data_IF_982864543552
#
_entry.id   IF_982864543552
#
_cell.length_a   1.000
_cell.length_b   1.000
_cell.length_c   1.000
_cell.angle_alpha   90.00
_cell.angle_beta   90.00
_cell.angle_gamma   90.00
#
_symmetry.space_group_name_H-M   'P 1'
#
loop_
_entity.id
_entity.type
_entity.pdbx_description
1 polymer ?
#
# COMPACT_ATOMS: atom_id res chain seq x y z
N UNK A 1 -9.34 -16.61 22.80
CA UNK A 1 -9.74 -15.24 23.26
C UNK A 1 -8.51 -14.19 22.80
N UNK A 2 -9.55 -12.83 22.42
CA UNK A 2 -8.63 -12.11 21.59
C UNK A 2 -8.26 -11.20 23.42
N UNK A 3 -6.98 -10.64 22.96
CA UNK A 3 -6.14 -9.97 24.50
C UNK A 3 -6.17 -8.40 23.36
N UNK A 4 -6.43 -7.38 23.94
CA UNK A 4 -6.16 -6.16 23.77
C UNK A 4 -5.06 -5.41 24.56
N UNK A 5 -3.59 -5.13 24.44
CA UNK A 5 -2.90 -4.26 24.72
C UNK A 5 -2.58 -3.00 24.49
N UNK A 6 -3.44 -1.75 25.65
CA UNK A 6 -3.43 -0.65 25.26
C UNK A 6 -2.31 0.00 26.19
N UNK A 7 -1.92 1.38 25.76
CA UNK A 7 -1.19 1.96 27.00
C UNK A 7 -1.60 2.57 28.26
N UNK A 8 -3.23 2.82 27.75
CA UNK A 8 -4.02 3.66 28.44
C UNK A 8 -5.24 3.69 27.51
N UNK A 9 -6.61 3.69 28.84
CA UNK A 9 -7.95 3.89 28.36
C UNK A 9 -8.40 4.42 26.74
N UNK A 10 -7.65 5.36 27.18
CA UNK A 10 -7.83 6.64 25.83
C UNK A 10 -7.49 6.47 24.47
N UNK A 11 -6.47 5.86 24.73
CA UNK A 11 -5.81 5.12 23.33
C UNK A 11 -6.56 3.72 22.73
N UNK A 12 -6.93 3.24 23.98
CA UNK A 12 -7.62 1.82 23.26
C UNK A 12 -9.28 2.28 22.69
N UNK A 13 -9.84 3.52 23.61
CA UNK A 13 -11.27 4.18 22.70
C UNK A 13 -10.84 4.69 21.60
N UNK A 14 -9.76 5.12 21.38
CA UNK A 14 -9.41 5.87 20.08
C UNK A 14 -9.40 4.61 18.61
N UNK A 15 -8.93 3.85 19.48
CA UNK A 15 -8.63 2.92 18.43
C UNK A 15 -10.02 1.83 17.86
N UNK A 16 -10.54 1.68 19.19
CA UNK A 16 -11.78 1.03 18.94
C UNK A 16 -12.98 1.44 19.46
N UNK A 17 -13.28 2.64 18.71
CA UNK A 17 -14.51 3.27 19.31
C UNK A 17 -15.73 2.49 19.55
N UNK A 18 -16.24 1.43 19.25
CA UNK A 18 -17.02 0.61 18.93
C UNK A 18 -16.90 -0.38 19.91
N UNK A 19 -17.76 -1.28 20.49
CA UNK A 19 -17.35 -2.52 21.09
C UNK A 19 -17.17 -3.97 19.98
N UNK A 20 -17.78 -3.45 19.23
CA UNK A 20 -17.97 -4.21 18.09
C UNK A 20 -16.35 -4.42 17.05
N UNK A 21 -15.66 -3.49 17.45
CA UNK A 21 -14.60 -3.23 16.44
C UNK A 21 -13.76 -4.29 16.35
N UNK A 22 -13.56 -5.14 17.12
CA UNK A 22 -12.80 -6.65 17.42
C UNK A 22 -13.21 -7.73 16.55
N UNK A 23 -14.76 -7.78 16.31
CA UNK A 23 -15.38 -8.60 15.69
C UNK A 23 -14.93 -8.44 14.35
N UNK A 24 -15.19 -7.44 13.83
CA UNK A 24 -14.47 -6.83 12.45
C UNK A 24 -13.01 -6.95 12.00
N UNK A 25 -12.40 -7.73 12.96
CA UNK A 25 -10.77 -7.68 12.76
C UNK A 25 -10.37 -8.67 12.15
N UNK A 26 -10.50 -9.08 10.67
CA UNK A 26 -10.53 -10.53 10.17
C UNK A 26 -9.26 -11.38 9.90
N UNK A 27 -8.23 -10.03 10.60
CA UNK A 27 -6.77 -10.47 11.41
C UNK A 27 -6.23 -9.63 12.47
N UNK A 28 -5.98 -10.01 13.74
CA UNK A 28 -5.52 -8.93 14.53
C UNK A 28 -3.93 -8.81 14.89
N UNK A 29 -3.54 -8.36 13.65
CA UNK A 29 -2.56 -8.03 12.96
C UNK A 29 -2.23 -6.77 12.42
N UNK A 30 -3.36 -6.04 12.66
CA UNK A 30 -3.73 -4.66 12.64
C UNK A 30 -3.21 -3.58 12.97
N UNK A 31 -2.95 -2.47 12.74
CA UNK A 31 -2.54 -1.42 13.60
C UNK A 31 -2.69 0.26 12.79
N UNK A 32 -3.14 0.85 13.73
CA UNK A 32 -3.28 2.35 13.30
C UNK A 32 -1.89 2.57 13.10
N UNK A 33 -2.11 4.39 12.32
CA UNK A 33 -0.59 4.69 11.71
C UNK A 33 -0.35 5.95 12.24
N UNK A 34 0.59 6.31 12.57
CA UNK A 34 0.91 7.49 12.94
C UNK A 34 2.43 7.89 12.25
N UNK A 35 2.42 9.29 11.76
CA UNK A 35 3.53 10.02 11.23
C UNK A 35 4.51 9.32 11.55
N UNK A 36 4.75 8.79 12.64
CA UNK A 36 6.31 8.85 13.27
C UNK A 36 6.69 6.89 12.56
N UNK A 37 5.49 6.62 12.78
CA UNK A 37 5.87 4.68 12.45
C UNK A 37 5.76 4.87 11.07
N UNK A 38 5.55 6.10 10.04
CA UNK A 38 5.81 5.22 8.79
C UNK A 38 6.85 6.56 7.64
N UNK A 39 7.83 6.96 9.10
CA UNK A 39 9.02 8.18 8.27
C UNK A 39 9.79 6.63 8.39
N UNK A 40 10.25 7.40 6.78
CA UNK A 40 11.73 5.91 5.97
C UNK A 40 11.15 5.81 4.59
N UNK A 41 11.58 4.54 3.73
CA UNK A 41 11.27 4.07 3.25
C UNK A 41 10.38 2.96 2.70
N UNK A 42 9.78 3.14 2.05
CA UNK A 42 8.72 2.01 1.85
C UNK A 42 8.64 1.42 -0.12
N UNK A 43 8.71 0.32 0.20
CA UNK A 43 8.84 -0.58 -1.29
C UNK A 43 7.58 -1.41 -1.58
N UNK A 44 7.04 -1.76 -2.85
CA UNK A 44 5.95 -2.03 -2.85
C UNK A 44 5.73 -2.49 -4.28
N UNK A 45 5.16 -3.41 -4.36
CA UNK A 45 4.85 -4.21 -6.04
C UNK A 45 4.95 -5.29 -6.43
N UNK A 46 4.28 -5.11 -7.62
CA UNK A 46 3.66 -6.89 -8.13
C UNK A 46 4.09 -7.32 -9.40
N UNK A 47 3.87 -8.47 -9.77
CA UNK A 47 3.50 -8.46 -11.18
C UNK A 47 3.30 -9.80 -11.63
N UNK A 48 2.64 -10.31 -12.63
CA UNK A 48 1.63 -11.32 -13.25
C UNK A 48 2.40 -11.70 -14.57
N UNK A 49 2.29 -12.76 -15.02
CA UNK A 49 2.33 -13.43 -16.45
C UNK A 49 1.46 -14.48 -16.64
N UNK A 50 0.92 -13.93 -17.61
CA UNK A 50 -0.10 -15.13 -18.66
C UNK A 50 1.12 -15.66 -20.06
N UNK A 51 0.89 -16.98 -19.83
CA UNK A 51 1.25 -17.76 -21.25
C UNK A 51 0.20 -18.49 -21.87
N UNK A 52 0.42 -18.06 -22.97
CA UNK A 52 -1.05 -18.85 -23.63
C UNK A 52 -0.32 -19.82 -24.76
N UNK A 53 -1.11 -21.16 -25.07
CA UNK A 53 -0.71 -22.14 -25.31
C UNK A 53 -1.79 -22.18 -26.57
N UNK A 54 -1.26 -22.98 -27.58
CA UNK A 54 -2.13 -23.60 -28.55
C UNK A 54 -3.12 -24.78 -28.11
N UNK A 55 -4.29 -24.48 -28.34
CA UNK A 55 -5.51 -25.74 -27.46
C UNK A 55 -5.04 -26.68 -28.09
N UNK A 56 -5.03 -27.07 -29.55
CA UNK A 56 -5.04 -28.22 -30.22
C UNK A 56 -3.52 -28.89 -30.30
N UNK A 57 -2.11 -27.70 -30.53
CA UNK A 57 -1.45 -28.54 -30.67
C UNK A 57 -0.01 -28.25 -29.63
N UNK A 58 -0.85 -27.93 -28.01
CA UNK A 58 0.20 -27.17 -27.05
C UNK A 58 0.94 -26.98 -27.13
N UNK A 59 1.58 -25.74 -28.57
CA UNK A 59 2.69 -25.26 -29.04
C UNK A 59 2.18 -24.04 -28.04
N UNK A 60 3.45 -22.89 -27.32
CA UNK A 60 3.46 -21.76 -26.98
C UNK A 60 2.83 -20.71 -28.21
N UNK A 61 2.38 -19.86 -27.82
CA UNK A 61 1.88 -18.78 -29.01
C UNK A 61 2.38 -17.27 -28.79
N UNK A 62 2.08 -16.85 -26.81
CA UNK A 62 2.57 -15.71 -26.55
C UNK A 62 2.58 -15.64 -24.87
N UNK A 63 3.62 -14.52 -24.67
CA UNK A 63 3.34 -14.36 -23.21
C UNK A 63 2.67 -12.88 -23.12
N UNK A 64 2.08 -12.81 -21.71
CA UNK A 64 1.46 -10.82 -21.34
C UNK A 64 2.33 -10.71 -19.78
N UNK A 65 3.40 -10.26 -19.45
CA UNK A 65 3.84 -10.04 -18.24
C UNK A 65 3.67 -8.72 -17.72
N UNK A 66 3.22 -8.38 -16.81
CA UNK A 66 2.72 -7.11 -16.01
C UNK A 66 3.72 -7.17 -14.91
N UNK A 67 4.89 -5.87 -14.61
CA UNK A 67 5.48 -5.82 -13.52
C UNK A 67 5.59 -4.30 -13.10
N UNK A 68 5.21 -4.32 -11.70
CA UNK A 68 5.16 -2.62 -10.75
C UNK A 68 6.27 -2.40 -9.87
N UNK A 69 6.56 -1.33 -9.81
CA UNK A 69 7.48 -1.24 -8.26
C UNK A 69 7.02 0.62 -8.08
N UNK A 70 6.33 0.40 -6.69
CA UNK A 70 6.00 1.36 -5.70
C UNK A 70 6.94 1.78 -4.99
N UNK A 71 7.34 3.09 -4.67
CA UNK A 71 7.87 3.50 -3.49
C UNK A 71 7.89 4.67 -2.73
N UNK A 72 7.28 4.66 -2.02
CA UNK A 72 6.95 6.16 -1.10
C UNK A 72 8.02 6.00 0.43
N UNK A 73 8.64 7.37 0.16
CA UNK A 73 9.61 7.82 0.72
C UNK A 73 8.89 8.90 2.05
N UNK A 74 8.48 9.21 3.15
CA UNK A 74 8.19 9.69 4.39
C UNK A 74 9.03 10.07 5.33
N UNK A 75 9.17 11.56 5.01
CA UNK A 75 9.94 12.71 6.05
C UNK A 75 9.70 13.47 7.32
N UNK A 76 10.51 13.24 8.31
CA UNK A 76 10.24 13.82 9.34
C UNK A 76 9.64 14.96 9.28
N UNK A 77 10.17 16.03 8.69
CA UNK A 77 9.11 17.12 8.02
C UNK A 77 7.83 17.50 7.84
N UNK A 78 7.11 16.44 7.50
CA UNK A 78 5.77 15.91 7.27
C UNK A 78 6.09 16.26 5.19
N UNK A 79 6.98 16.20 4.69
CA UNK A 79 7.22 15.97 3.31
C UNK A 79 7.26 14.20 2.88
N UNK A 80 6.96 14.01 1.78
CA UNK A 80 6.78 12.84 1.11
C UNK A 80 7.25 12.76 -0.30
N UNK A 81 7.94 12.22 -1.21
CA UNK A 81 8.27 11.54 -2.41
C UNK A 81 7.34 10.08 -2.33
N UNK A 82 6.77 9.81 -3.68
CA UNK A 82 6.71 8.29 -4.25
C UNK A 82 6.89 8.75 -5.55
N UNK A 83 7.05 7.38 -6.00
CA UNK A 83 7.56 7.01 -7.91
C UNK A 83 6.47 5.42 -7.92
N UNK A 84 6.27 5.43 -8.92
CA UNK A 84 5.55 4.38 -9.76
C UNK A 84 6.47 3.92 -10.84
N UNK A 85 6.38 2.79 -11.34
CA UNK A 85 6.96 2.36 -12.35
C UNK A 85 6.31 1.27 -12.64
N UNK A 86 6.26 0.81 -13.96
CA UNK A 86 5.40 -0.52 -14.96
C UNK A 86 6.42 -0.50 -15.81
N UNK A 87 6.01 -2.08 -16.34
CA UNK A 87 6.62 -2.58 -17.44
C UNK A 87 5.59 -3.57 -17.83
N UNK A 88 4.87 -3.37 -19.12
CA UNK A 88 3.96 -4.29 -19.74
C UNK A 88 4.72 -5.21 -21.03
N UNK A 89 4.93 -6.24 -21.03
CA UNK A 89 5.18 -6.70 -22.65
C UNK A 89 4.41 -7.61 -22.85
N UNK A 90 3.95 -7.67 -23.69
CA UNK A 90 3.23 -8.32 -24.85
C UNK A 90 2.86 -8.83 -26.34
N UNK A 91 3.64 -10.28 -26.44
CA UNK A 91 4.06 -10.58 -27.62
C UNK A 91 5.51 -10.36 -28.19
N UNK A 92 6.35 -9.88 -27.06
CA UNK A 92 7.69 -8.65 -27.84
C UNK A 92 7.57 -7.38 -27.75
N UNK A 93 6.47 -6.73 -27.50
CA UNK A 93 6.33 -5.34 -27.57
C UNK A 93 6.14 -5.01 -25.74
N UNK A 94 7.16 -4.37 -25.40
CA UNK A 94 7.77 -3.54 -24.12
C UNK A 94 6.83 -2.27 -23.97
N UNK A 95 5.58 -1.84 -22.94
CA UNK A 95 5.44 -0.54 -22.38
C UNK A 95 6.14 -0.39 -21.34
N UNK A 96 6.28 1.05 -21.22
CA UNK A 96 6.95 1.22 -20.01
C UNK A 96 6.22 2.85 -19.14
N UNK A 97 5.67 2.70 -18.17
CA UNK A 97 5.23 3.68 -17.09
C UNK A 97 5.68 4.04 -16.19
N UNK A 98 5.76 5.66 -15.63
CA UNK A 98 5.97 5.80 -14.59
C UNK A 98 5.34 7.44 -14.02
N UNK A 99 4.84 7.47 -12.81
CA UNK A 99 4.65 8.52 -12.23
C UNK A 99 5.27 8.65 -11.00
N UNK A 100 5.58 10.24 -10.50
CA UNK A 100 6.92 10.31 -9.79
C UNK A 100 5.35 12.04 -8.89
N UNK A 101 5.36 11.88 -7.33
CA UNK A 101 4.64 12.56 -7.04
C UNK A 101 5.68 13.30 -5.33
N UNK A 102 5.35 14.27 -5.16
CA UNK A 102 6.56 15.27 -4.14
C UNK A 102 5.52 15.94 -3.71
N UNK A 103 4.78 15.57 -2.38
CA UNK A 103 3.89 16.93 -1.33
C UNK A 103 4.29 16.60 -0.45
N UNK A 104 3.25 17.55 0.66
CA UNK A 104 2.99 17.64 2.23
C UNK A 104 1.91 15.92 2.30
N UNK A 105 2.33 15.39 3.56
CA UNK A 105 1.32 14.26 4.45
C UNK A 105 1.37 14.49 5.54
N UNK A 106 -0.13 13.92 5.82
CA UNK A 106 -0.45 13.94 7.35
C UNK A 106 -1.28 12.43 7.52
N UNK A 107 -0.86 12.59 8.70
CA UNK A 107 -1.43 10.58 9.42
C UNK A 107 -2.75 11.07 10.46
N UNK A 108 -3.57 10.15 10.81
CA UNK A 108 -4.77 10.24 11.66
C UNK A 108 -4.86 8.54 11.68
N UNK A 109 -4.61 8.20 12.90
CA UNK A 109 -4.98 6.66 13.38
C UNK A 109 -5.17 5.88 11.80
N UNK A 110 -6.45 5.42 11.67
CA UNK A 110 -6.11 4.29 9.76
C UNK A 110 -6.09 5.37 8.59
N UNK A 111 -5.99 6.77 8.70
CA UNK A 111 -5.99 7.47 7.08
C UNK A 111 -4.71 8.56 7.23
N UNK A 112 -4.20 7.98 5.56
CA UNK A 112 -2.89 9.42 5.47
C UNK A 112 -3.55 9.71 3.95
N UNK A 113 -3.14 11.48 4.04
CA UNK A 113 -3.41 11.93 3.46
C UNK A 113 -2.25 12.61 2.74
N UNK A 114 -2.33 12.39 1.25
CA UNK A 114 -0.57 13.00 0.51
C UNK A 114 -1.58 14.18 -0.48
N UNK A 115 -0.32 15.13 -0.73
CA UNK A 115 -0.80 16.16 -1.11
C UNK A 115 -0.21 15.84 -2.74
N UNK A 116 -0.47 17.17 -3.89
CA UNK A 116 0.15 16.58 -4.68
C UNK A 116 -0.15 15.50 -5.64
N UNK A 117 -0.57 14.86 -5.54
CA UNK A 117 -0.51 13.49 -6.54
C UNK A 117 -1.50 13.70 -7.86
N UNK A 118 -2.15 13.31 -8.29
CA UNK A 118 -2.93 13.29 -9.61
C UNK A 118 -3.59 14.54 -9.57
N UNK A 119 -3.14 15.54 -10.71
CA UNK A 119 -3.57 16.65 -11.06
C UNK A 119 -2.91 17.50 -9.83
N UNK A 120 -2.32 17.19 -9.30
CA UNK A 120 -2.21 18.48 -7.92
C UNK A 120 -3.64 17.94 -6.79
N UNK A 121 -3.90 17.24 -6.93
CA UNK A 121 -5.42 16.93 -5.96
C UNK A 121 -4.49 16.17 -4.60
N UNK A 122 -5.65 16.06 -3.54
CA UNK A 122 -4.65 15.51 -2.58
C UNK A 122 -5.50 14.32 -2.45
N UNK A 123 -4.97 12.88 -2.43
CA UNK A 123 -4.73 11.60 -2.19
C UNK A 123 -5.33 11.30 -0.66
N UNK A 124 -6.66 11.03 -0.42
CA UNK A 124 -6.97 10.22 0.91
C UNK A 124 -6.89 8.40 1.30
N UNK A 125 -6.35 8.06 1.76
CA UNK A 125 -6.13 6.68 1.80
C UNK A 125 -6.68 6.15 3.53
N UNK A 126 -7.29 4.89 3.36
CA UNK A 126 -7.25 4.27 4.23
C UNK A 126 -5.39 3.71 4.44
N UNK A 127 -5.38 3.79 5.66
CA UNK A 127 -3.68 3.27 5.94
C UNK A 127 -4.02 2.39 7.06
N UNK A 128 -3.32 1.49 7.40
CA UNK A 128 -2.90 0.55 8.90
C UNK A 128 -1.61 0.21 8.36
N UNK A 129 -0.44 -0.69 9.80
CA UNK A 129 0.25 -1.04 9.72
C UNK A 129 -0.11 -2.92 9.60
N UNK A 130 0.44 -3.72 9.04
CA UNK A 130 0.01 -5.12 9.36
C UNK A 130 1.25 -5.86 9.76
N UNK A 131 1.63 -6.15 10.89
CA UNK A 131 2.74 -7.20 11.54
C UNK A 131 2.93 -8.32 10.85
N UNK A 132 3.72 -8.86 10.34
CA UNK A 132 4.28 -10.00 10.00
C UNK A 132 5.73 -10.07 10.56
N UNK A 133 6.14 -11.55 10.72
CA UNK A 133 7.24 -11.73 10.51
C UNK A 133 8.71 -11.22 10.23
N UNK A 134 9.60 -10.55 11.31
CA UNK A 134 10.11 -9.35 11.02
C UNK A 134 10.24 -7.81 10.72
N UNK A 135 8.74 -7.48 11.15
CA UNK A 135 8.35 -5.96 10.97
C UNK A 135 7.06 -5.73 10.66
N UNK A 136 6.68 -4.83 10.14
CA UNK A 136 5.67 -4.58 9.88
C UNK A 136 5.60 -4.06 7.94
N UNK A 137 4.28 -4.68 7.49
CA UNK A 137 3.81 -3.82 6.16
C UNK A 137 3.12 -2.52 6.58
N UNK A 138 2.76 -1.63 5.38
CA UNK A 138 2.76 -0.38 5.37
C UNK A 138 1.51 -0.74 4.60
N UNK A 139 0.02 -0.70 4.49
CA UNK A 139 -1.15 -1.11 3.41
C UNK A 139 -1.87 0.23 3.21
N UNK A 140 -1.90 0.85 2.15
CA UNK A 140 -2.51 2.11 2.03
C UNK A 140 -3.83 1.86 0.52
N UNK A 141 -4.71 1.65 1.14
CA UNK A 141 -6.03 1.71 -0.37
C UNK A 141 -6.81 3.23 -0.35
N UNK A 142 -6.30 3.88 -2.00
CA UNK A 142 -7.43 5.19 -2.23
C UNK A 142 -8.19 4.82 -2.08
N UNK A 143 -9.14 5.79 -1.34
CA UNK A 143 -10.63 6.43 -0.77
C UNK A 143 -11.56 6.41 -2.04
N UNK A 144 -10.99 7.54 -2.55
CA UNK A 144 -11.36 7.16 -4.16
C UNK A 144 -11.64 6.39 -5.07
N UNK A 145 -10.66 5.64 -5.38
CA UNK A 145 -10.49 4.39 -6.21
C UNK A 145 -9.87 3.12 -5.48
N UNK A 146 -10.82 2.49 -4.78
CA UNK A 146 -10.49 1.01 -4.10
C UNK A 146 -9.62 0.04 -4.42
N UNK A 147 -9.48 -0.14 -5.97
CA UNK A 147 -8.66 -0.74 -6.20
C UNK A 147 -7.53 -0.21 -6.52
N UNK A 148 -6.70 0.79 -6.44
CA UNK A 148 -5.38 1.49 -6.29
C UNK A 148 -5.00 0.95 -4.84
N UNK A 149 -4.22 -0.48 -4.70
CA UNK A 149 -3.96 -0.57 -2.94
C UNK A 149 -2.69 -0.73 -3.15
N UNK A 150 -1.58 -0.37 -2.19
CA UNK A 150 -0.08 -0.32 -1.98
C UNK A 150 -0.09 -1.57 -0.89
N UNK A 151 0.87 -2.27 -0.91
CA UNK A 151 1.04 -2.85 0.40
C UNK A 151 2.90 -3.19 0.04
N UNK A 152 3.12 -2.36 1.49
CA UNK A 152 4.72 -1.78 1.41
C UNK A 152 5.40 -2.45 2.43
N UNK A 153 6.76 -2.79 2.24
CA UNK A 153 7.74 -3.44 3.07
C UNK A 153 8.56 -1.68 3.32
N UNK A 154 9.34 -1.79 4.76
CA UNK A 154 10.11 -0.82 4.94
C UNK A 154 11.29 -1.42 4.20
N UNK A 155 11.93 -0.31 3.82
CA UNK A 155 13.57 -0.71 3.45
C UNK A 155 15.12 0.14 3.84
N UNK A 156 14.56 1.30 4.76
CA UNK A 156 14.75 2.24 5.42
C UNK A 156 14.29 3.43 6.43
#
# INVERSE_FOLDING_TARGET
>A
PIVVISPDQSSYQRQFPHPNDLDRMLSYNKFAVTAKDIIGTWNGGGGGGLEYYNAYTGNYMSSHTLSTTDEFSFNSNGTYSSMYRSANINGGNAQFGGQDFKGKFSCTDWQLSASNRYRGATTNFNAQLIAVKGGYLLYLQDKANSSMQYTLYRTK
#
